data_IF_516284675767
#
_entry.id   IF_516284675767
#
_cell.length_a   1.000
_cell.length_b   1.000
_cell.length_c   1.000
_cell.angle_alpha   90.00
_cell.angle_beta   90.00
_cell.angle_gamma   90.00
#
_symmetry.space_group_name_H-M   'P 1'
#
loop_
_entity.id
_entity.type
_entity.pdbx_description
1 polymer ?
#
# COMPACT_ATOMS: atom_id res chain seq x y z
N UNK A 1 -11.30 -17.85 -17.16
CA UNK A 1 -11.73 -16.41 -16.98
C UNK A 1 -11.01 -15.64 -15.59
N UNK A 2 -10.63 -13.95 -16.09
CA UNK A 2 -10.29 -13.19 -15.31
C UNK A 2 -10.56 -13.20 -13.82
N UNK A 3 -10.39 -12.48 -13.07
CA UNK A 3 -11.04 -12.43 -11.52
C UNK A 3 -11.21 -10.64 -12.34
N UNK A 4 -12.38 -10.60 -11.72
CA UNK A 4 -13.10 -9.36 -11.55
C UNK A 4 -12.73 -8.29 -10.45
N UNK A 5 -12.24 -7.28 -10.87
CA UNK A 5 -12.05 -6.03 -9.40
C UNK A 5 -12.75 -5.11 -9.68
N UNK A 6 -13.81 -4.88 -9.09
CA UNK A 6 -14.58 -3.85 -8.94
C UNK A 6 -13.74 -1.89 -8.66
N UNK A 7 -12.94 -2.18 -8.00
CA UNK A 7 -12.51 -0.78 -7.75
C UNK A 7 -11.77 -0.35 -8.69
N UNK A 8 -11.54 1.20 -9.11
CA UNK A 8 -10.25 1.54 -9.95
C UNK A 8 -8.97 1.34 -9.30
N UNK A 9 -7.93 1.06 -10.52
CA UNK A 9 -6.96 0.93 -9.58
C UNK A 9 -5.56 1.74 -10.37
N UNK A 10 -5.50 2.86 -9.15
CA UNK A 10 -4.61 3.80 -9.48
C UNK A 10 -3.05 3.23 -9.86
N UNK A 11 -2.67 3.64 -10.83
CA UNK A 11 -0.95 3.17 -11.23
C UNK A 11 -0.20 3.75 -11.90
N UNK A 12 0.70 4.24 -12.09
CA UNK A 12 1.70 5.04 -12.26
C UNK A 12 1.84 5.14 -14.23
N UNK A 13 1.84 4.01 -14.61
CA UNK A 13 1.96 3.92 -16.22
C UNK A 13 1.19 3.22 -17.18
N UNK A 14 1.07 2.96 -18.01
CA UNK A 14 0.27 1.79 -19.30
C UNK A 14 1.36 0.73 -18.86
N UNK A 15 2.19 0.27 -18.72
CA UNK A 15 2.87 -1.06 -18.32
C UNK A 15 2.61 -1.45 -17.36
N UNK A 16 1.67 -0.86 -16.20
CA UNK A 16 0.87 -1.26 -15.26
C UNK A 16 -0.03 -2.09 -15.42
N UNK A 17 -0.63 -0.60 -16.31
CA UNK A 17 -2.05 -1.11 -16.58
C UNK A 17 -2.43 -2.29 -17.39
N UNK A 18 -1.38 -2.83 -18.33
CA UNK A 18 -1.32 -3.90 -19.26
C UNK A 18 -1.06 -5.29 -18.48
N UNK A 19 0.00 -4.57 -17.22
CA UNK A 19 0.30 -6.25 -16.70
C UNK A 19 -0.96 -6.74 -16.06
N UNK A 20 -2.03 -5.29 -15.40
CA UNK A 20 -3.17 -6.10 -14.05
C UNK A 20 -4.14 -6.68 -15.20
N UNK A 21 -4.40 -5.94 -16.64
CA UNK A 21 -5.01 -6.41 -17.63
C UNK A 21 -5.19 -7.56 -18.32
N UNK A 22 -3.87 -7.76 -18.41
CA UNK A 22 -3.32 -9.08 -18.44
C UNK A 22 -3.95 -10.83 -17.76
N UNK A 23 -4.03 -10.46 -16.12
CA UNK A 23 -4.30 -10.93 -15.74
C UNK A 23 -5.56 -10.92 -14.69
N UNK A 24 -6.40 -9.85 -14.78
CA UNK A 24 -7.40 -9.32 -13.97
C UNK A 24 -8.76 -8.29 -14.64
N UNK A 25 -9.50 -9.27 -14.49
CA UNK A 25 -10.68 -8.12 -15.15
C UNK A 25 -10.79 -6.29 -14.34
N UNK A 26 -10.07 -6.10 -14.72
CA UNK A 26 -10.14 -4.46 -14.08
C UNK A 26 -9.61 -3.11 -14.90
N UNK A 27 -10.16 -2.02 -14.33
CA UNK A 27 -10.01 -0.78 -14.86
C UNK A 27 -9.14 -0.47 -14.19
N UNK A 28 -8.62 0.85 -14.76
CA UNK A 28 -6.94 1.64 -14.37
C UNK A 28 -6.95 3.19 -14.41
N UNK A 29 -6.25 3.73 -13.45
CA UNK A 29 -6.05 5.09 -13.67
C UNK A 29 -4.86 5.28 -13.78
N UNK A 30 -4.16 6.26 -14.69
CA UNK A 30 -2.53 6.19 -14.48
C UNK A 30 -2.30 7.59 -14.19
N UNK A 31 -1.17 8.01 -13.23
CA UNK A 31 -0.57 8.98 -12.64
C UNK A 31 0.10 10.03 -13.81
N UNK A 32 0.93 8.99 -14.86
CA UNK A 32 1.74 9.88 -15.69
C UNK A 32 2.88 10.30 -15.46
N UNK A 33 3.25 9.66 -14.52
CA UNK A 33 4.56 9.70 -13.17
C UNK A 33 4.43 10.49 -11.89
N UNK A 34 5.51 11.06 -11.53
CA UNK A 34 5.39 11.58 -10.06
C UNK A 34 4.77 12.57 -9.32
N UNK A 35 4.43 13.74 -10.94
CA UNK A 35 3.76 14.79 -10.70
C UNK A 35 2.34 14.48 -10.64
N UNK A 36 1.58 14.24 -9.76
CA UNK A 36 0.15 13.96 -9.67
C UNK A 36 -0.73 15.47 -9.87
N UNK A 37 -0.85 15.29 -11.27
CA UNK A 37 -2.10 16.83 -11.47
C UNK A 37 -3.14 16.68 -11.12
N UNK A 38 -3.99 18.11 -10.65
CA UNK A 38 -5.46 18.08 -9.80
C UNK A 38 -6.38 17.74 -10.76
N UNK A 39 -5.93 17.71 -12.12
CA UNK A 39 -7.00 16.97 -12.88
C UNK A 39 -7.43 15.27 -12.87
N UNK A 40 -5.96 14.62 -12.30
CA UNK A 40 -6.08 13.36 -12.16
C UNK A 40 -6.66 13.20 -10.98
N UNK A 41 -6.44 14.28 -9.51
CA UNK A 41 -6.91 13.78 -8.50
C UNK A 41 -8.12 13.82 -8.67
N UNK A 42 -9.13 14.60 -9.84
CA UNK A 42 -10.47 15.12 -9.59
C UNK A 42 -10.97 13.66 -9.91
N UNK A 43 -10.05 13.15 -11.10
CA UNK A 43 -11.13 11.93 -11.59
C UNK A 43 -10.99 10.75 -10.61
N UNK A 44 -9.81 10.54 -9.54
CA UNK A 44 -9.45 9.74 -8.87
C UNK A 44 -10.82 9.83 -7.59
N UNK A 45 -10.87 10.99 -6.92
CA UNK A 45 -11.78 11.41 -6.46
C UNK A 45 -13.43 11.09 -6.70
N UNK A 46 -13.35 10.80 -7.54
CA UNK A 46 -14.98 10.80 -8.48
C UNK A 46 -15.16 9.47 -8.77
N UNK A 47 -13.87 8.68 -9.31
CA UNK A 47 -13.91 7.36 -9.25
C UNK A 47 -14.08 6.22 -7.47
N UNK A 48 -13.48 7.27 -6.46
CA UNK A 48 -13.55 6.74 -4.89
C UNK A 48 -15.18 7.00 -4.64
N UNK A 49 -15.86 7.65 -5.18
CA UNK A 49 -17.21 7.74 -5.05
C UNK A 49 -18.06 6.79 -5.24
N UNK A 50 -17.75 6.38 -6.77
CA UNK A 50 -18.52 5.40 -7.44
C UNK A 50 -18.43 3.95 -7.47
N UNK A 51 -17.06 3.53 -7.23
CA UNK A 51 -16.48 2.13 -7.27
C UNK A 51 -15.84 1.52 -6.27
N UNK A 52 -14.91 2.78 -5.70
CA UNK A 52 -13.70 3.37 -5.12
C UNK A 52 -12.44 2.82 -5.74
N UNK A 53 -11.17 2.88 -4.54
CA UNK A 53 -10.04 2.88 -5.35
C UNK A 53 -9.21 2.12 -4.65
N UNK A 54 -8.48 1.31 -5.33
CA UNK A 54 -7.12 0.93 -4.94
C UNK A 54 -6.07 1.41 -5.53
N UNK A 55 -5.14 2.35 -4.20
CA UNK A 55 -3.79 2.97 -5.19
C UNK A 55 -2.40 1.90 -5.33
N UNK A 56 -2.44 1.46 -6.21
CA UNK A 56 -0.98 -0.07 -6.28
C UNK A 56 -0.15 0.59 -6.89
N UNK A 57 0.70 1.51 -6.54
CA UNK A 57 2.03 1.74 -6.90
C UNK A 57 3.24 1.02 -6.72
N UNK A 58 4.55 1.32 -7.65
CA UNK A 58 5.53 0.84 -7.67
C UNK A 58 6.08 0.86 -6.37
N UNK A 59 6.89 0.32 -5.70
CA UNK A 59 7.75 -0.15 -4.28
C UNK A 59 8.86 0.46 -4.06
N UNK A 60 9.17 2.10 -4.54
CA UNK A 60 10.26 2.88 -4.73
C UNK A 60 9.97 3.82 -4.21
N UNK A 61 10.69 5.31 -4.20
CA UNK A 61 10.44 6.70 -3.97
C UNK A 61 9.86 7.17 -4.58
N UNK A 62 9.42 7.57 -6.05
CA UNK A 62 8.65 7.87 -6.86
C UNK A 62 7.56 7.16 -6.58
N UNK A 63 6.58 6.18 -6.21
CA UNK A 63 5.64 5.58 -6.38
C UNK A 63 4.85 6.09 -4.68
N UNK A 64 6.09 6.03 -3.63
CA UNK A 64 5.45 6.60 -2.27
C UNK A 64 4.94 7.72 -2.00
N UNK A 65 5.66 9.13 -2.88
CA UNK A 65 5.04 9.91 -3.37
C UNK A 65 3.96 9.97 -3.98
N UNK A 66 3.70 9.54 -4.91
CA UNK A 66 2.65 9.47 -5.80
C UNK A 66 1.09 8.69 -4.65
N UNK A 67 1.47 7.75 -3.83
CA UNK A 67 0.38 7.47 -2.75
C UNK A 67 0.56 8.14 -1.40
N UNK A 68 1.31 9.02 -1.18
CA UNK A 68 1.02 9.82 -0.27
C UNK A 68 -0.10 11.06 -0.67
N UNK A 69 0.37 11.43 -1.86
CA UNK A 69 -0.48 12.86 -2.39
C UNK A 69 -1.88 12.45 -2.78
N UNK A 70 -2.02 10.91 -3.47
CA UNK A 70 -3.57 10.51 -3.55
C UNK A 70 -4.37 10.39 -2.57
N UNK A 71 -3.59 9.61 -0.92
CA UNK A 71 -4.00 9.45 0.04
C UNK A 71 -4.08 11.21 1.44
N UNK A 72 -3.73 11.87 0.76
CA UNK A 72 -3.81 13.21 1.32
C UNK A 72 -5.47 14.27 0.75
N UNK A 73 -5.68 13.76 -0.79
CA UNK A 73 -6.33 14.31 -1.47
C UNK A 73 -7.64 14.18 -1.61
N UNK A 74 -7.53 12.26 -1.26
CA UNK A 74 -8.81 11.62 -1.36
C UNK A 74 -8.51 10.63 -0.20
N UNK A 75 -10.10 10.76 0.31
CA UNK A 75 -9.67 10.15 1.78
C UNK A 75 -10.39 8.12 1.50
N UNK A 76 -10.06 7.50 2.58
CA UNK A 76 -10.80 6.34 2.17
C UNK A 76 -10.20 5.35 0.99
N UNK A 77 -9.18 5.89 0.16
CA UNK A 77 -8.99 4.97 -0.96
C UNK A 77 -8.13 3.53 -0.11
N UNK A 78 -8.42 2.33 -0.86
CA UNK A 78 -7.23 1.41 -0.37
C UNK A 78 -6.13 1.33 -0.78
N UNK A 79 -5.50 0.67 -0.34
CA UNK A 79 -3.97 1.11 -0.53
C UNK A 79 -3.26 -0.76 -0.85
N UNK A 80 -3.20 -1.12 -1.94
CA UNK A 80 -2.11 -1.99 -2.05
C UNK A 80 -0.49 -1.66 -1.85
N UNK A 81 0.18 -3.34 -1.43
CA UNK A 81 1.06 -3.24 -1.38
C UNK A 81 1.94 -4.09 -1.89
N UNK A 82 3.20 -3.82 -2.65
CA UNK A 82 3.66 -5.13 -3.20
C UNK A 82 5.33 -4.96 -2.82
N UNK A 83 5.87 -6.52 -2.30
CA UNK A 83 7.27 -6.13 -1.59
C UNK A 83 8.13 -6.03 -2.84
N UNK A 84 9.19 -5.19 -2.86
CA UNK A 84 10.31 -4.64 -3.76
C UNK A 84 10.65 -6.27 -4.41
N UNK A 85 11.26 -6.94 -3.69
CA UNK A 85 11.70 -8.35 -4.23
C UNK A 85 10.59 -8.69 -5.19
N UNK A 86 9.53 -8.58 -4.95
CA UNK A 86 8.09 -9.61 -5.94
C UNK A 86 8.26 -8.55 -6.97
N UNK A 87 8.48 -7.26 -7.23
CA UNK A 87 8.32 -6.20 -8.10
C UNK A 87 9.68 -5.90 -8.95
N UNK A 88 10.81 -6.82 -8.71
CA UNK A 88 12.19 -6.29 -9.42
C UNK A 88 12.63 -7.11 -10.43
N UNK A 89 13.04 -6.67 -11.31
CA UNK A 89 13.97 -6.78 -12.59
C UNK A 89 15.72 -6.89 -12.03
N UNK A 90 16.46 -7.64 -12.53
CA UNK A 90 18.39 -7.18 -12.08
C UNK A 90 18.24 -6.24 -12.14
N UNK A 91 17.58 -4.84 -13.39
CA UNK A 91 17.91 -3.70 -13.58
C UNK A 91 16.47 -2.64 -13.16
N UNK A 92 15.55 -2.92 -13.14
CA UNK A 92 14.10 -1.87 -12.83
C UNK A 92 13.11 -2.83 -11.73
N UNK A 93 12.48 -1.55 -10.92
CA UNK A 93 11.54 -1.81 -9.37
C UNK A 93 10.24 -1.64 -10.77
N UNK A 94 9.02 -2.21 -10.45
CA UNK A 94 7.91 -1.94 -10.66
C UNK A 94 6.67 -2.51 -10.44
N UNK A 95 5.81 -2.31 -10.35
CA UNK A 95 4.73 -3.31 -10.22
C UNK A 95 4.37 -4.15 -12.13
N UNK A 96 4.61 -3.73 -12.97
CA UNK A 96 4.97 -4.36 -14.53
C UNK A 96 5.78 -5.61 -14.32
N UNK A 97 6.58 -6.11 -13.24
CA UNK A 97 6.99 -6.92 -12.80
C UNK A 97 6.85 -8.08 -12.23
N UNK A 98 5.93 -7.83 -11.64
CA UNK A 98 5.33 -8.78 -10.47
C UNK A 98 4.52 -10.11 -11.19
N UNK A 99 4.63 -11.19 -10.29
CA UNK A 99 3.99 -12.30 -11.02
C UNK A 99 2.95 -12.22 -10.81
N UNK A 100 1.61 -12.68 -11.22
CA UNK A 100 0.15 -12.91 -11.02
C UNK A 100 -0.01 -12.79 -9.49
N UNK A 101 0.27 -14.19 -8.49
CA UNK A 101 0.28 -14.73 -7.46
C UNK A 101 0.84 -13.40 -6.59
N UNK A 102 1.87 -12.44 -6.77
CA UNK A 102 2.41 -11.69 -6.18
C UNK A 102 1.16 -10.20 -6.00
N UNK A 103 0.56 -10.07 -7.42
CA UNK A 103 -0.18 -9.05 -7.31
C UNK A 103 -1.32 -9.24 -6.79
N UNK A 104 -2.10 -10.59 -6.90
CA UNK A 104 -3.44 -10.81 -6.33
C UNK A 104 -3.17 -10.91 -4.75
N UNK A 105 -1.94 -11.04 -4.06
CA UNK A 105 -1.85 -11.27 -2.87
C UNK A 105 -1.75 -9.86 -2.11
N UNK A 106 -1.19 -8.70 -2.94
CA UNK A 106 -1.16 -7.82 -2.81
C UNK A 106 -2.73 -7.00 -2.62
N UNK A 107 -3.64 -7.79 -3.78
CA UNK A 107 -4.77 -6.40 -3.98
C UNK A 107 -5.87 -7.36 -2.75
N UNK A 108 -5.68 -8.79 -2.91
CA UNK A 108 -6.40 -9.20 -1.69
C UNK A 108 -6.22 -8.59 -0.39
N UNK A 109 -5.20 -7.93 -0.17
CA UNK A 109 -5.20 -7.56 1.02
C UNK A 109 -4.65 -5.89 1.43
N UNK A 110 -5.31 -4.77 1.01
CA UNK A 110 -5.11 -3.87 0.93
C UNK A 110 -6.01 -3.16 2.60
N UNK A 111 -4.85 -1.78 2.75
CA UNK A 111 -5.05 -1.61 3.63
C UNK A 111 -5.78 -0.39 3.69
N UNK A 112 -6.65 0.70 4.16
CA UNK A 112 -7.50 1.68 4.19
C UNK A 112 -6.54 3.00 5.49
N UNK A 113 -6.25 4.14 5.17
CA UNK A 113 -5.94 5.38 5.89
C UNK A 113 -6.75 6.33 6.26
N UNK A 114 -7.30 6.05 7.51
CA UNK A 114 -7.93 7.04 8.19
C UNK A 114 -7.02 8.47 8.65
N UNK A 115 -7.78 9.65 8.93
CA UNK A 115 -6.69 10.38 9.43
C UNK A 115 -7.25 10.64 11.34
N UNK A 116 -7.87 9.80 11.61
CA UNK A 116 -8.84 10.26 13.17
C UNK A 116 -8.57 9.55 14.18
N UNK A 117 -7.28 8.51 14.20
CA UNK A 117 -6.94 7.66 14.91
C UNK A 117 -5.49 8.16 15.52
N UNK A 118 -5.28 7.91 17.23
CA UNK A 118 -4.74 8.09 17.75
C UNK A 118 -4.35 6.41 18.57
N UNK A 119 -4.45 5.39 17.91
CA UNK A 119 -4.80 4.41 18.45
C UNK A 119 -2.80 3.81 18.90
N UNK A 120 -2.02 4.31 18.85
CA UNK A 120 -0.36 3.96 19.59
C UNK A 120 0.04 5.70 19.59
N UNK A 121 0.59 5.45 20.32
CA UNK A 121 1.38 6.63 21.42
C UNK A 121 2.37 6.15 21.06
N UNK A 122 3.72 7.15 20.64
CA UNK A 122 4.99 7.16 20.60
C UNK A 122 5.86 6.46 21.20
N UNK A 123 5.63 6.48 22.53
CA UNK A 123 6.04 6.15 23.76
C UNK A 123 5.75 4.49 23.56
N UNK A 124 4.80 4.00 23.32
CA UNK A 124 4.19 2.83 22.86
C UNK A 124 4.70 2.00 21.39
N UNK A 125 4.92 2.73 20.66
CA UNK A 125 6.05 2.69 19.16
C UNK A 125 7.41 2.28 20.05
N UNK A 126 8.31 2.90 20.48
CA UNK A 126 9.12 2.85 21.27
C UNK A 126 9.73 1.27 21.87
N UNK A 127 8.63 1.60 22.66
CA UNK A 127 8.24 0.39 23.65
C UNK A 127 8.55 -1.05 23.02
N UNK A 128 7.47 -0.98 21.87
CA UNK A 128 7.65 -2.50 20.24
C UNK A 128 8.92 -2.16 19.97
N UNK A 129 9.54 -2.07 20.43
CA UNK A 129 11.31 -1.74 19.61
C UNK A 129 10.97 -1.77 18.21
N UNK A 130 10.01 -0.75 17.57
CA UNK A 130 10.05 -0.45 16.20
C UNK A 130 10.71 0.95 15.77
N UNK A 131 11.52 1.51 16.53
CA UNK A 131 12.10 2.41 16.15
C UNK A 131 13.77 1.61 15.91
N UNK A 132 14.86 1.93 15.40
CA UNK A 132 16.42 1.68 15.36
C UNK A 132 16.61 0.32 14.36
N UNK A 133 15.65 -0.59 14.61
CA UNK A 133 15.53 -1.54 14.05
C UNK A 133 14.97 -2.23 12.82
N UNK A 134 15.27 -1.56 11.70
CA UNK A 134 14.50 -1.66 10.52
C UNK A 134 13.78 -3.26 9.97
N UNK A 135 14.87 -3.89 10.30
CA UNK A 135 14.27 -5.30 9.85
C UNK A 135 13.32 -5.83 10.62
N UNK A 136 13.44 -5.80 11.95
CA UNK A 136 11.95 -5.95 13.05
C UNK A 136 10.99 -5.30 12.20
N UNK A 137 11.27 -3.89 12.20
CA UNK A 137 9.72 -2.94 11.86
C UNK A 137 9.14 -3.42 10.29
N UNK A 138 10.64 -3.89 9.56
CA UNK A 138 9.76 -4.62 8.39
C UNK A 138 8.97 -5.60 8.20
N UNK A 139 9.17 -6.59 9.31
CA UNK A 139 8.45 -7.83 9.37
C UNK A 139 7.76 -7.36 9.88
N UNK A 140 6.89 -6.56 10.84
CA UNK A 140 5.99 -5.93 10.99
C UNK A 140 4.85 -5.44 10.16
N UNK A 141 5.37 -4.57 9.39
CA UNK A 141 4.63 -3.81 8.32
C UNK A 141 4.14 -4.96 7.29
N UNK A 142 5.16 -5.74 7.06
CA UNK A 142 4.42 -7.35 6.08
C UNK A 142 3.76 -7.87 6.38
N UNK A 143 3.90 -8.30 7.73
CA UNK A 143 2.57 -8.77 8.28
C UNK A 143 1.28 -8.16 8.60
N UNK A 144 1.18 -6.71 8.29
CA UNK A 144 0.23 -5.85 8.40
C UNK A 144 0.10 -5.35 7.06
N UNK A 145 0.52 -5.93 5.88
CA UNK A 145 -0.26 -5.78 4.51
C UNK A 145 0.73 -4.29 4.33
N UNK A 146 1.39 -3.77 4.88
CA UNK A 146 1.95 -2.32 4.58
C UNK A 146 3.28 -2.57 3.54
N UNK A 147 3.62 -1.78 3.10
CA UNK A 147 5.20 -1.84 2.69
C UNK A 147 6.28 -1.02 3.55
N UNK A 148 7.61 -1.94 3.38
CA UNK A 148 8.53 -1.46 4.36
C UNK A 148 8.95 0.24 4.18
N UNK A 149 8.78 0.65 5.55
CA UNK A 149 9.01 2.26 5.70
C UNK A 149 9.57 2.70 6.87
N UNK A 150 10.26 4.05 6.42
CA UNK A 150 10.81 4.38 8.05
C UNK A 150 10.19 4.68 9.47
N UNK A 151 10.49 4.80 10.59
CA UNK A 151 9.85 4.94 11.80
C UNK A 151 8.84 5.81 11.96
N UNK A 152 8.65 7.00 11.39
CA UNK A 152 7.86 8.09 10.99
C UNK A 152 6.79 7.31 10.13
N UNK A 153 6.83 6.94 9.03
CA UNK A 153 5.69 6.71 8.23
C UNK A 153 5.26 6.05 8.79
N UNK A 154 5.80 4.47 9.68
CA UNK A 154 5.04 3.62 10.11
C UNK A 154 4.41 3.34 11.75
N UNK A 155 4.68 4.85 11.90
CA UNK A 155 4.22 5.21 12.88
C UNK A 155 2.86 6.05 12.92
N UNK A 156 2.87 6.90 11.53
CA UNK A 156 1.50 6.99 11.24
C UNK A 156 0.76 6.35 10.53
N UNK A 157 1.24 5.34 9.78
CA UNK A 157 0.01 4.27 9.33
C UNK A 157 -0.21 3.36 10.24
N UNK A 158 0.37 2.81 11.29
CA UNK A 158 -0.41 2.57 12.17
C UNK A 158 -1.34 3.09 12.64
N UNK A 159 -1.09 4.16 13.06
CA UNK A 159 -2.16 4.88 13.79
C UNK A 159 -3.34 5.28 12.57
N UNK A 160 -3.37 5.44 11.17
CA UNK A 160 -4.22 5.38 10.16
C UNK A 160 -4.91 4.43 9.81
N UNK A 161 -4.74 3.48 10.40
CA UNK A 161 -4.91 1.58 10.47
C UNK A 161 -5.91 1.61 12.05
N UNK A 162 -5.94 2.09 12.76
CA UNK A 162 -6.20 2.20 13.96
C UNK A 162 -5.70 0.53 14.46
N UNK A 163 -4.42 0.54 14.20
CA UNK A 163 -3.57 -0.44 15.22
C UNK A 163 -3.47 0.19 16.46
N UNK A 164 -3.55 -0.93 17.53
CA UNK A 164 -3.39 -0.78 18.83
C UNK A 164 -1.90 -1.26 19.31
N UNK A 165 -1.63 -1.11 20.71
CA UNK A 165 -0.36 -1.92 20.95
C UNK A 165 -0.51 -3.38 21.27
N UNK A 166 -1.95 -4.12 21.42
CA UNK A 166 -1.95 -5.11 22.29
C UNK A 166 -2.22 -5.93 20.38
N UNK A 167 -2.71 -5.61 19.62
CA UNK A 167 -2.38 -5.82 18.05
C UNK A 167 -1.61 -6.17 17.56
N UNK A 168 -0.36 -5.60 17.83
CA UNK A 168 1.42 -6.25 17.46
C UNK A 168 1.46 -7.08 18.29
N UNK A 169 1.31 -7.11 19.77
CA UNK A 169 1.72 -7.79 20.31
C UNK A 169 1.02 -9.64 20.00
N UNK A 170 -0.11 -9.53 19.67
CA UNK A 170 -0.66 -11.02 18.73
C UNK A 170 0.40 -11.23 18.12
N UNK A 171 0.42 -10.45 17.33
CA UNK A 171 1.02 -10.94 15.97
C UNK A 171 2.36 -11.10 16.43
N UNK A 172 3.08 -11.09 17.34
CA UNK A 172 4.54 -11.79 18.10
C UNK A 172 4.28 -12.76 18.67
N UNK A 173 2.92 -13.00 19.63
CA UNK A 173 2.52 -14.14 20.05
C UNK A 173 2.09 -15.58 18.67
N UNK A 174 1.84 -15.18 18.00
CA UNK A 174 1.74 -15.99 16.74
C UNK A 174 2.92 -16.56 16.56
N UNK A 175 4.35 -15.95 16.72
CA UNK A 175 5.33 -16.46 15.96
C UNK A 175 5.94 -17.38 17.15
N UNK A 176 5.34 -17.63 18.23
CA UNK A 176 5.71 -18.07 19.06
C UNK A 176 5.61 -19.42 19.20
N UNK A 177 4.16 -19.63 18.44
CA UNK A 177 4.30 -21.33 18.73
C UNK A 177 3.97 -21.98 17.40
N UNK A 178 4.68 -21.57 16.68
CA UNK A 178 5.50 -21.92 15.03
C UNK A 178 6.64 -22.48 15.25
#
# INVERSE_FOLDING_TARGET
MRTHIQEIIVVEGKNDTNTLQRYFDCDTIETGGDQVNQKTIDRIAKAQKTRGVIIFTDPDTPGEHIRRIINQNVPDCKNAFIPKDKAKTPKKVGVEHARKEDLWHALEHCVTFSNYQQSLSWEEFIDLGLVGDARYRYTICEKLFIGPCNGKTCFKRLNQMNVHKEDILKLLKEESYE
#
